data_IF_761004679479
#
_entry.id   IF_761004679479
#
_cell.length_a   1.000
_cell.length_b   1.000
_cell.length_c   1.000
_cell.angle_alpha   90.00
_cell.angle_beta   90.00
_cell.angle_gamma   90.00
#
_symmetry.space_group_name_H-M   'P 1'
#
loop_
_entity.id
_entity.type
_entity.pdbx_description
1 polymer ?
#
# COMPACT_ATOMS: atom_id res chain seq x y z
N UNK A 1 32.41 11.63 69.11
CA UNK A 1 30.97 12.25 68.66
C UNK A 1 29.78 10.50 68.92
N UNK A 2 29.04 11.11 69.75
CA UNK A 2 27.91 10.04 69.95
C UNK A 2 27.37 9.22 67.88
N UNK A 3 27.33 7.86 68.08
CA UNK A 3 26.46 7.72 67.04
C UNK A 3 25.38 8.38 66.35
N UNK A 4 24.03 8.78 67.35
CA UNK A 4 23.25 9.65 66.45
C UNK A 4 23.74 11.20 66.02
N UNK A 5 24.53 11.51 66.80
CA UNK A 5 25.43 12.92 66.44
C UNK A 5 26.25 12.48 64.84
N UNK A 6 26.31 11.50 64.36
CA UNK A 6 27.27 11.19 63.36
C UNK A 6 25.79 10.72 62.57
N UNK A 7 24.85 10.16 62.77
CA UNK A 7 23.97 10.00 61.68
C UNK A 7 22.99 11.26 61.50
N UNK A 8 22.51 11.92 62.33
CA UNK A 8 22.00 13.15 61.90
C UNK A 8 22.49 13.99 61.60
N UNK A 9 23.76 14.43 61.72
CA UNK A 9 24.51 15.60 60.90
C UNK A 9 25.30 15.32 59.78
N UNK A 10 25.61 13.89 59.59
CA UNK A 10 26.45 13.78 58.21
C UNK A 10 26.10 12.66 57.32
N UNK A 11 25.13 11.97 58.26
CA UNK A 11 24.78 10.76 56.99
C UNK A 11 23.34 11.49 56.35
N UNK A 12 23.02 12.24 57.21
CA UNK A 12 21.02 12.22 56.59
C UNK A 12 21.94 13.68 55.74
N UNK A 13 22.87 14.07 55.86
CA UNK A 13 22.78 15.81 55.03
C UNK A 13 23.13 15.13 53.71
N UNK A 14 24.33 14.08 53.61
CA UNK A 14 25.21 13.36 52.87
C UNK A 14 24.08 12.78 51.98
N UNK A 15 22.82 12.17 52.20
CA UNK A 15 21.87 11.16 51.53
C UNK A 15 21.19 12.30 50.66
N UNK A 16 20.53 13.19 51.73
CA UNK A 16 20.11 14.32 51.00
C UNK A 16 20.81 15.25 49.50
N UNK A 17 21.88 15.37 49.81
CA UNK A 17 22.72 16.20 49.33
C UNK A 17 22.89 15.32 47.91
N UNK A 18 23.07 13.91 47.92
CA UNK A 18 23.26 12.67 46.87
C UNK A 18 21.68 12.55 46.39
N UNK A 19 20.77 12.75 47.14
CA UNK A 19 19.62 12.68 46.42
C UNK A 19 18.88 13.59 45.50
N UNK A 20 18.99 14.95 45.90
CA UNK A 20 19.19 16.38 45.12
C UNK A 20 19.87 15.98 44.05
N UNK A 21 21.44 16.09 44.16
CA UNK A 21 22.23 15.41 43.12
C UNK A 21 21.76 14.74 42.15
N UNK A 22 20.98 13.45 42.76
CA UNK A 22 20.57 12.65 41.75
C UNK A 22 19.88 12.98 41.07
N UNK A 23 18.18 13.88 41.71
CA UNK A 23 17.67 13.92 40.80
C UNK A 23 17.69 15.51 39.79
N UNK A 24 18.28 16.06 39.97
CA UNK A 24 18.87 17.31 39.18
C UNK A 24 20.21 16.99 38.14
N UNK A 25 21.17 15.77 38.22
CA UNK A 25 22.04 15.28 37.57
C UNK A 25 21.98 14.27 36.69
N UNK A 26 21.34 13.42 37.01
CA UNK A 26 20.49 12.10 36.58
C UNK A 26 19.86 12.55 35.44
N UNK A 27 20.08 13.53 34.54
CA UNK A 27 19.31 13.20 33.36
C UNK A 27 19.31 12.07 32.87
N UNK A 28 18.16 11.17 33.30
CA UNK A 28 17.63 10.14 32.20
C UNK A 28 18.31 10.42 30.51
N UNK A 29 19.40 9.36 30.46
CA UNK A 29 19.56 9.12 29.19
C UNK A 29 18.83 9.18 28.43
N UNK A 30 19.19 10.16 27.23
CA UNK A 30 18.07 10.79 26.32
C UNK A 30 17.80 9.49 25.62
N UNK A 31 16.29 8.99 25.87
CA UNK A 31 16.15 6.71 24.99
C UNK A 31 16.65 7.49 23.69
N UNK A 32 17.56 6.27 23.32
CA UNK A 32 18.59 7.10 22.14
C UNK A 32 17.54 6.63 20.82
N UNK A 33 16.84 7.55 20.54
CA UNK A 33 15.72 7.25 20.12
C UNK A 33 16.31 8.44 18.26
N UNK A 34 16.72 7.27 17.11
CA UNK A 34 16.61 7.81 16.28
C UNK A 34 16.38 9.19 15.64
N UNK A 35 16.98 10.77 15.68
CA UNK A 35 16.43 11.88 14.97
C UNK A 35 15.33 11.54 14.18
N UNK A 36 15.64 11.22 13.05
CA UNK A 36 15.11 10.44 12.24
C UNK A 36 13.79 10.49 12.06
N UNK A 37 13.00 9.60 13.25
CA UNK A 37 11.83 9.26 13.80
C UNK A 37 11.18 10.49 14.65
N UNK A 38 11.63 11.38 14.69
CA UNK A 38 11.56 12.62 15.47
C UNK A 38 11.14 14.07 14.63
N UNK A 39 9.90 14.32 14.76
CA UNK A 39 8.96 15.29 13.91
C UNK A 39 8.86 16.44 14.69
N UNK A 40 9.67 17.75 14.11
CA UNK A 40 9.69 18.77 14.89
C UNK A 40 8.88 19.75 14.28
N UNK A 41 7.97 20.33 14.60
CA UNK A 41 6.61 21.20 13.55
C UNK A 41 7.24 22.52 14.10
N UNK A 42 7.25 23.35 12.76
CA UNK A 42 7.06 25.01 12.83
C UNK A 42 6.42 25.26 13.66
N UNK A 43 6.07 25.94 14.29
CA UNK A 43 5.21 26.78 15.12
C UNK A 43 5.77 28.28 15.34
N UNK A 44 4.95 29.28 15.78
CA UNK A 44 5.12 30.85 15.46
C UNK A 44 5.48 31.25 16.98
N UNK A 45 5.11 30.07 18.42
CA UNK A 45 5.61 30.31 19.58
C UNK A 45 5.76 28.95 19.97
N UNK A 46 6.71 28.26 20.96
CA UNK A 46 6.24 27.22 21.40
C UNK A 46 7.62 26.19 20.87
N UNK A 47 7.57 24.59 21.27
CA UNK A 47 8.08 23.83 20.70
C UNK A 47 7.42 22.68 20.55
N UNK A 48 6.82 21.81 19.62
CA UNK A 48 6.07 20.91 19.36
C UNK A 48 6.80 19.68 18.54
N UNK A 49 7.17 18.74 19.23
CA UNK A 49 8.07 17.59 18.37
C UNK A 49 7.34 16.36 18.33
N UNK A 50 7.31 15.24 17.81
CA UNK A 50 6.21 13.89 17.72
C UNK A 50 7.93 13.15 17.89
N UNK A 51 8.23 12.36 19.32
CA UNK A 51 8.88 11.53 19.42
C UNK A 51 9.47 10.27 18.71
N UNK A 52 8.25 9.57 18.38
CA UNK A 52 8.61 8.62 17.28
C UNK A 52 6.89 8.15 16.38
N UNK A 53 7.92 8.98 15.26
CA UNK A 53 6.51 8.91 13.90
C UNK A 53 5.98 7.15 13.63
N UNK A 54 6.77 6.08 14.15
CA UNK A 54 6.49 4.76 13.52
C UNK A 54 5.51 4.27 14.23
N UNK A 55 4.70 4.77 15.58
CA UNK A 55 3.59 4.59 16.25
C UNK A 55 2.23 4.97 14.95
N UNK A 56 2.68 5.76 14.04
CA UNK A 56 1.54 6.45 13.80
C UNK A 56 1.32 8.14 14.00
N UNK A 57 0.62 8.40 13.59
CA UNK A 57 -0.01 9.83 13.82
C UNK A 57 -1.46 10.16 12.89
N UNK A 58 -2.35 10.51 13.58
CA UNK A 58 -3.98 10.70 13.14
C UNK A 58 -3.89 11.98 13.45
N UNK A 59 -4.70 12.25 12.13
CA UNK A 59 -4.81 14.11 11.74
C UNK A 59 -6.45 14.51 11.83
N UNK A 60 -6.99 14.96 12.86
CA UNK A 60 -8.60 15.47 12.88
C UNK A 60 -8.92 16.52 12.71
N UNK A 61 -9.82 16.87 11.67
CA UNK A 61 -9.95 18.65 11.76
C UNK A 61 -11.28 18.65 10.94
N UNK A 62 -11.94 19.60 10.79
CA UNK A 62 -12.82 19.88 9.72
C UNK A 62 -12.44 20.34 8.95
N UNK A 63 -13.28 20.33 7.28
CA UNK A 63 -12.63 20.88 6.24
C UNK A 63 -12.12 22.78 6.72
N UNK A 64 -11.01 23.00 6.11
CA UNK A 64 -10.76 24.18 6.19
C UNK A 64 -10.12 25.05 7.58
N UNK A 65 -10.00 23.40 8.13
CA UNK A 65 -9.34 23.50 9.42
C UNK A 65 -7.21 23.76 9.73
N UNK A 66 -7.36 23.82 8.57
CA UNK A 66 -5.63 24.09 7.94
C UNK A 66 -4.73 22.80 8.19
N UNK A 67 -5.13 21.78 8.31
CA UNK A 67 -4.82 20.04 8.18
C UNK A 67 -3.76 20.58 7.07
N UNK A 68 -3.60 20.84 6.03
CA UNK A 68 -2.22 20.14 4.96
C UNK A 68 -1.49 21.17 5.34
N UNK A 69 -1.90 22.64 5.54
CA UNK A 69 -0.29 23.40 5.89
C UNK A 69 0.55 23.28 7.30
N UNK A 70 -0.87 22.98 8.04
CA UNK A 70 0.35 23.04 9.30
C UNK A 70 0.74 21.86 9.69
N UNK A 71 -0.19 20.45 9.58
CA UNK A 71 0.22 19.35 10.10
C UNK A 71 0.97 18.40 8.95
N UNK A 72 0.58 18.42 7.62
CA UNK A 72 0.46 17.77 6.74
C UNK A 72 2.07 18.01 5.67
N UNK A 73 2.29 19.23 5.64
CA UNK A 73 3.44 19.98 5.38
C UNK A 73 4.55 19.70 6.03
N UNK A 74 4.48 19.78 7.27
CA UNK A 74 5.64 19.42 8.45
C UNK A 74 6.31 18.05 8.05
N UNK A 75 4.82 16.96 7.65
CA UNK A 75 5.09 15.62 7.77
C UNK A 75 6.25 15.21 6.29
N UNK A 76 5.81 15.93 5.30
CA UNK A 76 6.20 16.26 4.32
C UNK A 76 7.35 16.55 4.02
N UNK A 77 7.55 17.85 5.04
CA UNK A 77 9.00 18.51 5.11
C UNK A 77 10.72 17.41 5.70
N UNK A 78 9.86 17.17 6.50
CA UNK A 78 10.59 15.87 7.80
C UNK A 78 11.33 14.86 6.54
N UNK A 79 9.73 13.92 6.46
CA UNK A 79 10.46 12.87 5.70
C UNK A 79 11.25 13.10 4.23
N UNK A 80 11.12 14.73 3.83
CA UNK A 80 11.70 14.61 2.48
C UNK A 80 13.09 14.96 2.78
N UNK A 81 13.44 15.26 4.35
CA UNK A 81 14.94 16.42 4.63
C UNK A 81 15.35 14.54 5.18
N UNK A 82 14.51 13.56 5.42
CA UNK A 82 15.22 12.57 5.78
C UNK A 82 15.05 11.42 4.44
N UNK A 83 14.78 11.44 3.74
CA UNK A 83 14.85 10.57 2.59
C UNK A 83 13.97 9.84 2.85
N UNK A 84 12.86 9.85 3.56
CA UNK A 84 11.75 8.73 3.09
C UNK A 84 11.28 8.67 2.30
N UNK A 85 11.27 6.85 1.83
CA UNK A 85 10.06 6.57 0.77
C UNK A 85 8.81 6.20 1.22
N UNK A 86 7.75 6.43 0.47
CA UNK A 86 6.37 6.25 0.80
C UNK A 86 5.75 6.49 -0.49
N UNK A 87 4.45 5.64 0.23
CA UNK A 87 3.36 5.90 -1.28
C UNK A 87 2.31 7.47 -0.25
N UNK A 88 2.15 8.55 -0.97
CA UNK A 88 1.19 9.38 -0.43
C UNK A 88 0.11 9.13 -1.28
N UNK A 89 -1.11 9.03 -0.49
CA UNK A 89 -2.79 8.78 -1.30
C UNK A 89 -2.68 10.40 -1.37
N UNK A 90 -3.19 10.58 -2.49
CA UNK A 90 -3.85 12.26 -3.15
C UNK A 90 -5.18 12.24 -3.28
N UNK A 91 -6.19 12.32 -2.20
CA UNK A 91 -7.63 11.68 -2.90
C UNK A 91 -8.20 13.39 -3.52
N UNK A 92 -7.34 14.99 -3.32
CA UNK A 92 -8.25 15.76 -3.35
C UNK A 92 -7.23 16.05 -5.03
N UNK A 93 -7.59 15.46 -6.06
CA UNK A 93 -7.11 15.64 -7.42
C UNK A 93 -5.57 16.86 -7.38
N UNK A 94 -4.80 16.29 -7.24
CA UNK A 94 -2.73 16.74 -7.16
C UNK A 94 -2.93 17.89 -5.99
N UNK A 95 -3.71 17.94 -4.94
CA UNK A 95 -3.31 18.98 -4.02
C UNK A 95 -2.90 18.81 -2.87
N UNK A 96 -2.11 17.33 -2.73
CA UNK A 96 -1.06 17.25 -2.09
C UNK A 96 0.08 16.75 -2.74
N UNK A 97 -0.23 16.26 -4.24
CA UNK A 97 1.16 15.68 -4.71
C UNK A 97 1.75 17.42 -5.45
N UNK A 98 1.57 18.50 -5.47
CA UNK A 98 1.80 19.55 -6.33
C UNK A 98 2.77 20.59 -5.05
N UNK A 99 2.42 19.59 -3.93
CA UNK A 99 2.83 19.94 -2.38
C UNK A 99 4.23 19.40 -1.74
N UNK A 100 4.01 18.11 -2.06
CA UNK A 100 4.82 17.26 -2.26
C UNK A 100 5.87 16.90 -3.47
N UNK A 101 5.78 16.97 -4.59
CA UNK A 101 6.58 17.05 -5.66
C UNK A 101 7.72 17.76 -5.86
N UNK A 102 7.51 18.90 -5.29
CA UNK A 102 9.14 19.60 -5.63
C UNK A 102 9.68 19.26 -3.95
N UNK A 103 9.26 19.67 -2.45
CA UNK A 103 10.11 18.73 -1.77
C UNK A 103 11.12 17.48 -1.62
N UNK A 104 10.37 16.19 -2.75
CA UNK A 104 11.27 15.68 -2.54
C UNK A 104 12.28 15.29 -3.93
N UNK A 105 11.68 16.40 -5.31
CA UNK A 105 12.25 16.63 -6.41
C UNK A 105 13.75 17.10 -5.52
N UNK A 106 13.93 18.10 -4.66
CA UNK A 106 14.87 19.19 -4.12
C UNK A 106 15.51 18.09 -3.62
N UNK A 107 15.61 16.74 -3.26
CA UNK A 107 16.33 16.29 -2.46
C UNK A 107 17.03 14.88 -3.24
N UNK A 108 16.76 14.98 -4.56
CA UNK A 108 17.11 13.66 -5.59
C UNK A 108 16.35 12.38 -5.02
N UNK A 109 15.38 12.34 -4.80
CA UNK A 109 14.19 11.69 -4.37
C UNK A 109 13.27 11.23 -5.40
N UNK A 110 13.46 9.90 -5.78
CA UNK A 110 12.50 9.73 -7.53
C UNK A 110 11.20 9.96 -7.04
N UNK A 111 10.08 10.76 -7.83
CA UNK A 111 8.94 10.71 -7.54
C UNK A 111 7.85 10.33 -8.71
N UNK A 112 7.25 9.39 -8.09
CA UNK A 112 6.08 8.58 -9.54
C UNK A 112 5.14 9.12 -9.16
N UNK A 113 4.40 9.56 -10.31
CA UNK A 113 2.54 9.93 -9.83
C UNK A 113 1.97 9.47 -10.72
N UNK A 114 1.07 8.44 -10.10
CA UNK A 114 -0.04 7.49 -10.93
C UNK A 114 -1.25 8.04 -10.35
N UNK A 115 -1.78 8.43 -11.71
CA UNK A 115 -2.86 9.21 -11.74
C UNK A 115 -3.24 8.53 -12.61
N UNK A 116 -4.94 8.41 -13.32
CA UNK A 116 -5.90 7.85 -13.92
C UNK A 116 -6.41 9.07 -15.10
N UNK A 117 -6.69 10.09 -14.64
CA UNK A 117 -7.11 11.33 -15.40
C UNK A 117 -6.23 11.70 -16.62
N UNK A 118 -4.98 12.10 -16.47
CA UNK A 118 -3.62 12.48 -16.93
C UNK A 118 -2.80 11.32 -16.38
N UNK A 119 -2.54 10.70 -17.69
CA UNK A 119 -1.12 9.62 -17.64
C UNK A 119 -0.21 10.48 -17.40
N UNK A 120 1.14 10.31 -16.41
CA UNK A 120 1.88 10.83 -15.74
C UNK A 120 3.46 9.24 -15.88
N UNK A 121 2.75 8.19 -15.12
CA UNK A 121 3.47 7.15 -14.96
C UNK A 121 2.18 5.94 -15.02
N UNK A 122 2.42 5.38 -16.31
CA UNK A 122 2.08 3.78 -16.14
C UNK A 122 2.59 2.59 -15.31
N UNK A 123 1.63 1.77 -14.30
CA UNK A 123 2.30 1.44 -13.31
C UNK A 123 1.63 -0.27 -14.11
N UNK A 124 2.10 -1.44 -14.16
CA UNK A 124 1.26 -2.78 -14.11
C UNK A 124 1.78 -3.75 -12.65
N UNK A 125 0.50 -3.95 -11.62
CA UNK A 125 0.17 -4.48 -10.66
C UNK A 125 0.73 -6.17 -10.83
N UNK A 126 0.86 -6.74 -12.03
CA UNK A 126 0.67 -7.71 -12.70
C UNK A 126 2.53 -8.28 -13.39
N UNK A 127 3.01 -7.72 -13.04
CA UNK A 127 4.66 -7.83 -13.72
C UNK A 127 4.88 -8.64 -13.19
N UNK A 128 5.94 -10.13 -14.30
CA UNK A 128 6.50 -11.09 -13.77
C UNK A 128 7.20 -10.73 -12.81
N UNK A 129 8.25 -9.91 -12.46
CA UNK A 129 9.12 -9.52 -11.84
C UNK A 129 8.33 -9.19 -10.10
N UNK A 130 6.80 -9.48 -10.09
CA UNK A 130 6.60 -9.16 -8.25
C UNK A 130 5.78 -10.77 -8.28
N UNK A 131 5.84 -12.08 -9.55
CA UNK A 131 5.34 -12.83 -9.20
C UNK A 131 6.34 -14.03 -9.08
N UNK A 132 7.36 -14.08 -8.24
CA UNK A 132 8.47 -15.57 -8.64
C UNK A 132 7.91 -16.36 -8.47
N UNK A 133 6.77 -17.04 -7.58
CA UNK A 133 5.98 -18.63 -7.20
C UNK A 133 4.67 -18.09 -7.38
N UNK A 134 4.19 -19.25 -7.06
CA UNK A 134 2.36 -19.75 -7.42
C UNK A 134 1.82 -18.91 -5.93
N UNK A 135 2.54 -19.11 -4.93
CA UNK A 135 1.99 -18.11 -3.72
C UNK A 135 1.65 -16.29 -4.11
N UNK A 136 2.51 -15.47 -4.33
CA UNK A 136 2.78 -14.28 -5.35
C UNK A 136 1.16 -14.45 -6.23
N UNK A 137 1.04 -15.29 -6.84
CA UNK A 137 -0.03 -15.29 -7.99
C UNK A 137 -1.18 -15.34 -7.06
N UNK A 138 -1.70 -16.01 -6.19
CA UNK A 138 -2.44 -16.13 -5.49
C UNK A 138 -2.97 -15.30 -4.78
N UNK A 139 -1.90 -14.79 -3.58
CA UNK A 139 -1.98 -13.63 -3.41
C UNK A 139 -2.46 -12.05 -3.48
N UNK A 140 -1.94 -12.08 -4.97
CA UNK A 140 -1.98 -11.01 -5.92
C UNK A 140 -3.34 -11.33 -6.49
N UNK A 141 -4.15 -12.44 -7.32
CA UNK A 141 -5.63 -12.51 -7.71
C UNK A 141 -6.45 -12.58 -6.52
N UNK A 142 -6.28 -12.94 -4.67
CA UNK A 142 -6.84 -12.54 -4.08
C UNK A 142 -7.58 -11.06 -3.96
N UNK A 143 -5.91 -10.48 -3.56
CA UNK A 143 -6.17 -9.00 -3.47
C UNK A 143 -6.76 -8.47 -4.57
N UNK A 144 -6.59 -8.97 -5.71
CA UNK A 144 -7.56 -7.95 -6.98
C UNK A 144 -8.69 -8.23 -6.89
N UNK A 145 -9.06 -9.43 -6.64
CA UNK A 145 -10.58 -9.75 -6.44
C UNK A 145 -10.93 -9.37 -5.62
N UNK A 146 -10.65 -9.25 -4.36
CA UNK A 146 -11.51 -8.52 -3.04
C UNK A 146 -11.59 -7.00 -2.95
N UNK A 147 -10.35 -6.10 -3.54
CA UNK A 147 -10.96 -4.71 -4.24
C UNK A 147 -12.07 -4.42 -5.35
N UNK A 148 -11.95 -5.42 -6.27
CA UNK A 148 -12.85 -4.87 -7.61
C UNK A 148 -14.20 -5.73 -7.58
N UNK A 149 -14.72 -6.90 -6.22
CA UNK A 149 -15.64 -6.98 -5.81
C UNK A 149 -16.41 -6.22 -4.80
N UNK A 150 -15.67 -5.36 -3.80
CA UNK A 150 -15.86 -4.94 -2.68
C UNK A 150 -16.72 -6.64 -2.01
N UNK A 151 -16.09 -7.31 -1.78
CA UNK A 151 -17.09 -8.59 -1.19
C UNK A 151 -17.34 -8.01 0.53
N UNK A 152 -19.02 -7.71 0.28
CA UNK A 152 -19.03 -7.55 1.82
C UNK A 152 -18.99 -9.02 2.26
N UNK A 153 -18.35 -8.75 3.48
CA UNK A 153 -17.80 -10.28 4.58
C UNK A 153 -19.11 -10.49 5.18
N UNK A 154 -20.71 -10.64 5.01
CA UNK A 154 -21.40 -10.89 4.97
C UNK A 154 -22.23 -12.35 4.78
N UNK A 155 -21.90 -13.07 4.02
CA UNK A 155 -21.96 -14.35 3.79
C UNK A 155 -21.12 -15.51 3.83
N UNK A 156 -20.95 -16.06 4.98
CA UNK A 156 -19.84 -16.93 5.15
C UNK A 156 -20.65 -18.60 4.60
N UNK A 157 -21.58 -18.60 4.00
CA UNK A 157 -21.72 -19.80 3.21
C UNK A 157 -21.11 -20.56 2.61
N UNK A 158 -20.59 -22.15 2.77
CA UNK A 158 -20.09 -22.99 1.82
C UNK A 158 -19.92 -22.29 0.28
N UNK A 159 -20.99 -22.49 0.06
CA UNK A 159 -21.34 -22.38 -1.34
C UNK A 159 -20.58 -21.02 -1.93
N UNK A 160 -20.77 -19.82 -1.17
CA UNK A 160 -19.69 -18.50 -1.55
C UNK A 160 -18.35 -18.93 -1.33
N UNK A 161 -17.99 -19.48 -0.45
CA UNK A 161 -16.37 -19.56 -0.89
C UNK A 161 -15.79 -20.23 -2.04
N UNK A 162 -16.58 -21.68 -2.10
CA UNK A 162 -16.41 -22.30 -3.19
C UNK A 162 -16.42 -21.72 -4.65
N UNK A 163 -17.33 -20.52 -4.62
CA UNK A 163 -17.29 -19.68 -5.85
C UNK A 163 -16.22 -18.73 -5.63
N UNK A 164 -16.10 -17.64 -4.55
CA UNK A 164 -14.73 -17.29 -4.46
C UNK A 164 -13.87 -17.78 -5.25
N UNK A 165 -13.24 -19.13 -4.68
CA UNK A 165 -11.99 -19.96 -4.91
C UNK A 165 -11.78 -20.12 -6.28
N UNK A 166 -13.44 -20.52 -7.45
CA UNK A 166 -13.23 -20.64 -8.85
C UNK A 166 -12.83 -19.33 -9.78
N UNK A 167 -13.49 -17.95 -8.77
CA UNK A 167 -13.51 -17.04 -9.63
C UNK A 167 -11.87 -16.70 -9.22
N UNK A 168 -11.10 -16.75 -8.19
CA UNK A 168 -9.86 -16.39 -7.72
C UNK A 168 -8.82 -17.44 -8.38
N UNK A 169 -9.46 -18.48 -8.43
CA UNK A 169 -8.22 -19.54 -9.15
C UNK A 169 -8.37 -19.22 -11.04
N UNK A 170 -9.37 -18.93 -11.36
CA UNK A 170 -9.37 -18.55 -12.66
C UNK A 170 -8.42 -17.51 -13.28
N UNK A 171 -8.96 -16.12 -12.46
CA UNK A 171 -7.95 -15.24 -12.44
C UNK A 171 -6.26 -15.64 -12.09
N UNK A 172 -5.72 -16.35 -11.33
CA UNK A 172 -5.04 -16.68 -11.01
C UNK A 172 -3.95 -17.43 -12.30
N UNK A 173 -4.92 -18.48 -12.60
CA UNK A 173 -4.62 -19.57 -13.74
C UNK A 173 -4.21 -18.63 -15.11
N UNK A 174 -4.82 -17.90 -15.14
CA UNK A 174 -4.37 -17.16 -16.65
C UNK A 174 -3.75 -15.93 -16.42
N UNK A 175 -3.54 -15.07 -14.86
CA UNK A 175 -1.93 -14.24 -14.78
C UNK A 175 -1.03 -14.91 -15.08
N UNK A 176 -0.73 -16.58 -14.57
CA UNK A 176 0.68 -17.22 -14.39
C UNK A 176 0.40 -17.96 -15.75
N UNK A 177 -0.42 -18.26 -16.48
CA UNK A 177 -0.12 -18.25 -18.28
C UNK A 177 0.31 -17.34 -19.01
N UNK A 178 -0.15 -15.61 -18.52
CA UNK A 178 0.55 -14.46 -18.77
C UNK A 178 1.82 -14.56 -19.14
N UNK A 179 2.16 -14.60 -17.07
CA UNK A 179 3.38 -14.77 -16.61
C UNK A 179 4.33 -15.56 -17.71
N UNK A 180 3.91 -16.50 -17.66
CA UNK A 180 5.00 -17.84 -18.32
C UNK A 180 5.57 -18.11 -19.82
N UNK A 181 4.25 -18.01 -20.31
CA UNK A 181 3.97 -18.45 -21.91
C UNK A 181 4.15 -17.11 -22.68
N UNK A 182 3.62 -15.81 -22.00
CA UNK A 182 3.28 -14.41 -22.87
C UNK A 182 4.00 -13.54 -21.83
N UNK A 183 5.12 -13.62 -21.26
CA UNK A 183 5.52 -12.19 -20.35
C UNK A 183 5.48 -11.09 -20.86
N UNK A 184 5.69 -10.60 -21.92
CA UNK A 184 5.37 -9.52 -22.60
C UNK A 184 4.49 -9.27 -22.83
N UNK A 185 3.10 -9.62 -22.75
CA UNK A 185 1.77 -9.53 -22.26
C UNK A 185 1.30 -9.42 -21.45
N UNK A 186 1.93 -9.83 -20.19
CA UNK A 186 1.46 -10.15 -18.44
C UNK A 186 1.10 -8.63 -18.11
N UNK A 187 0.32 -8.09 -18.30
CA UNK A 187 -0.41 -6.71 -17.82
C UNK A 187 -2.05 -6.82 -17.63
N UNK A 188 -2.65 -6.39 -16.75
CA UNK A 188 -4.09 -6.34 -16.58
C UNK A 188 -4.97 -6.11 -17.78
N UNK A 189 -4.32 -5.26 -18.69
CA UNK A 189 -5.62 -4.88 -19.82
C UNK A 189 -5.39 -6.21 -20.89
N UNK A 190 -4.22 -6.83 -21.10
CA UNK A 190 -4.23 -8.19 -21.84
C UNK A 190 -4.98 -9.08 -20.85
N UNK A 191 -4.71 -9.62 -19.67
CA UNK A 191 -5.61 -10.29 -19.15
C UNK A 191 -6.84 -10.12 -19.56
N UNK A 192 -7.69 -8.62 -18.99
CA UNK A 192 -8.72 -8.39 -19.52
C UNK A 192 -9.22 -8.97 -20.72
N UNK A 193 -8.78 -8.53 -21.90
CA UNK A 193 -8.64 -8.51 -23.29
C UNK A 193 -8.86 -10.31 -23.78
N UNK A 194 -8.23 -11.09 -23.26
CA UNK A 194 -8.25 -12.16 -22.92
C UNK A 194 -9.14 -13.03 -22.71
N UNK A 195 -9.71 -12.43 -21.47
CA UNK A 195 -11.11 -13.04 -20.92
C UNK A 195 -12.20 -12.82 -21.78
N UNK A 196 -12.10 -11.04 -22.26
CA UNK A 196 -13.42 -10.84 -22.92
C UNK A 196 -13.48 -11.52 -24.41
N UNK A 197 -12.75 -12.19 -25.19
CA UNK A 197 -12.34 -12.09 -26.21
C UNK A 197 -12.61 -13.57 -26.56
N UNK A 198 -12.28 -14.17 -25.48
CA UNK A 198 -12.25 -15.86 -25.53
C UNK A 198 -13.46 -16.51 -24.80
N UNK A 199 -14.15 -17.85 -25.71
CA UNK A 199 -15.37 -18.20 -25.68
C UNK A 199 -15.06 -19.10 -24.09
N UNK A 200 -15.45 -19.54 -23.81
CA UNK A 200 -15.17 -20.42 -21.88
C UNK A 200 -14.54 -21.53 -22.30
N UNK A 201 -14.86 -22.68 -23.92
CA UNK A 201 -13.83 -23.37 -24.52
C UNK A 201 -12.64 -23.11 -24.11
N UNK A 202 -12.16 -21.97 -25.28
CA UNK A 202 -11.08 -21.09 -25.51
C UNK A 202 -10.20 -20.86 -24.31
N UNK A 203 -10.97 -20.64 -22.83
CA UNK A 203 -10.57 -20.16 -21.88
C UNK A 203 -9.95 -21.31 -20.97
N UNK A 204 -10.68 -22.25 -20.97
CA UNK A 204 -10.12 -23.54 -20.29
C UNK A 204 -9.39 -24.22 -21.33
N UNK A 205 -9.10 -24.39 -22.49
CA UNK A 205 -8.11 -24.88 -23.20
C UNK A 205 -6.45 -23.77 -23.00
N UNK A 206 -6.89 -22.44 -22.79
CA UNK A 206 -5.97 -21.18 -22.45
C UNK A 206 -5.04 -21.95 -21.45
N UNK A 207 -5.80 -21.95 -20.21
CA UNK A 207 -5.24 -22.16 -18.56
C UNK A 207 -5.03 -23.80 -19.00
N UNK A 208 -5.18 -24.52 -19.82
CA UNK A 208 -5.10 -26.19 -19.58
C UNK A 208 -3.93 -26.07 -20.52
N UNK A 209 -3.34 -25.75 -20.84
CA UNK A 209 -2.25 -26.01 -21.71
C UNK A 209 -0.92 -25.30 -20.89
N UNK A 210 -0.71 -25.40 -19.84
CA UNK A 210 0.17 -25.26 -18.28
C UNK A 210 -0.20 -25.74 -17.22
N UNK A 211 0.71 -26.33 -16.63
CA UNK A 211 0.30 -27.43 -15.39
C UNK A 211 -0.40 -26.59 -14.20
N UNK A 212 0.45 -25.73 -14.34
CA UNK A 212 0.22 -24.92 -12.86
C UNK A 212 -0.71 -24.06 -12.89
N UNK A 213 -1.02 -23.57 -14.31
CA UNK A 213 -2.18 -22.70 -14.67
C UNK A 213 -3.18 -23.41 -14.79
N UNK A 214 -3.58 -24.23 -14.98
CA UNK A 214 -4.80 -25.57 -14.99
C UNK A 214 -4.69 -26.04 -13.66
N UNK A 215 -3.48 -26.12 -12.75
CA UNK A 215 -4.18 -26.33 -10.97
C UNK A 215 -4.71 -25.64 -10.42
N UNK A 216 -4.26 -23.96 -10.94
CA UNK A 216 -5.24 -22.52 -10.31
C UNK A 216 -6.61 -23.19 -10.30
N UNK A 217 -6.54 -22.99 -12.04
CA UNK A 217 -8.30 -22.57 -12.27
C UNK A 217 -8.98 -23.91 -12.07
N UNK A 218 -8.27 -25.34 -11.68
CA UNK A 218 -9.09 -26.51 -11.34
C UNK A 218 -10.77 -26.28 -10.63
N UNK A 219 -10.97 -24.96 -9.84
CA UNK A 219 -12.45 -25.04 -9.33
C UNK A 219 -13.05 -24.66 -10.49
N UNK A 220 -12.93 -23.42 -11.06
CA UNK A 220 -13.90 -23.67 -12.31
C UNK A 220 -13.88 -24.70 -13.41
N UNK A 221 -12.46 -25.28 -14.03
CA UNK A 221 -12.68 -26.29 -14.67
C UNK A 221 -13.75 -27.34 -14.61
N UNK A 222 -13.76 -27.87 -12.71
CA UNK A 222 -14.34 -28.93 -12.59
C UNK A 222 -16.03 -28.30 -12.78
N UNK A 223 -15.93 -27.04 -12.54
CA UNK A 223 -16.76 -26.91 -11.91
C UNK A 223 -17.97 -26.26 -13.96
N UNK A 224 -17.34 -27.13 -14.91
CA UNK A 224 -17.94 -26.45 -16.01
C UNK A 224 -18.68 -27.67 -16.65
N UNK A 225 -19.19 -28.81 -15.78
CA UNK A 225 -20.04 -29.64 -16.07
C UNK A 225 -21.81 -29.05 -15.66
N UNK A 226 -21.46 -27.78 -14.56
CA UNK A 226 -22.53 -26.88 -14.58
C UNK A 226 -22.49 -25.47 -15.69
N UNK A 227 -23.96 -25.74 -16.26
CA UNK A 227 -23.69 -24.44 -16.92
C UNK A 227 -23.72 -22.96 -15.92
N UNK A 228 -24.58 -23.10 -15.09
CA UNK A 228 -24.86 -22.29 -13.97
C UNK A 228 -23.79 -21.52 -13.49
N UNK A 229 -22.66 -22.64 -13.19
CA UNK A 229 -21.70 -22.33 -12.11
C UNK A 229 -20.66 -21.70 -13.02
N UNK A 230 -20.44 -22.12 -14.47
CA UNK A 230 -20.16 -21.68 -15.04
C UNK A 230 -19.87 -20.08 -15.29
N UNK A 231 -21.46 -19.59 -15.73
CA UNK A 231 -21.59 -18.35 -16.22
C UNK A 231 -21.71 -17.52 -14.90
N UNK A 232 -21.79 -18.39 -13.82
CA UNK A 232 -21.70 -17.05 -12.82
C UNK A 232 -20.41 -16.50 -12.17
N UNK A 233 -19.30 -17.54 -12.57
CA UNK A 233 -17.87 -17.01 -12.25
C UNK A 233 -17.66 -16.09 -13.53
N UNK A 234 -17.88 -16.29 -14.31
CA UNK A 234 -17.79 -15.31 -15.77
C UNK A 234 -18.46 -14.23 -15.39
N UNK A 235 -19.34 -14.28 -14.73
CA UNK A 235 -20.66 -12.72 -14.89
C UNK A 235 -19.78 -12.42 -13.54
N UNK A 236 -19.23 -12.85 -12.59
CA UNK A 236 -18.50 -12.33 -11.31
C UNK A 236 -16.79 -11.11 -11.91
N UNK A 237 -16.50 -12.48 -12.64
CA UNK A 237 -15.33 -11.84 -13.42
C UNK A 237 -15.55 -10.57 -14.14
N UNK A 238 -16.36 -10.90 -15.46
CA UNK A 238 -16.64 -9.87 -16.25
C UNK A 238 -17.15 -7.99 -15.04
N UNK A 239 -17.96 -8.30 -14.12
CA UNK A 239 -18.03 -7.06 -12.97
C UNK A 239 -17.27 -6.97 -12.41
N UNK A 240 -16.09 -7.45 -11.92
CA UNK A 240 -14.84 -6.82 -11.44
C UNK A 240 -14.12 -6.22 -12.23
N UNK A 241 -14.36 -7.01 -13.72
CA UNK A 241 -13.06 -5.97 -15.18
C UNK A 241 -13.65 -4.88 -15.32
N UNK A 242 -15.48 -4.88 -15.56
CA UNK A 242 -15.59 -3.78 -15.89
C UNK A 242 -15.77 -2.54 -15.02
N UNK A 243 -15.22 -2.65 -13.56
CA UNK A 243 -14.98 -1.73 -13.16
C UNK A 243 -13.67 -0.89 -13.41
N UNK A 244 -12.19 -2.01 -13.90
CA UNK A 244 -11.13 -1.38 -14.53
C UNK A 244 -11.21 -1.38 -15.97
N UNK A 245 -12.26 -1.15 -16.48
CA UNK A 245 -12.31 -1.01 -18.04
C UNK A 245 -11.91 -0.33 -19.08
N UNK A 246 -12.09 1.38 -18.11
CA UNK A 246 -12.01 2.27 -19.10
C UNK A 246 -10.67 2.09 -19.93
N UNK A 247 -10.42 3.16 -20.91
CA UNK A 247 -9.66 3.52 -21.87
C UNK A 247 -8.78 4.09 -20.66
N UNK A 248 -8.73 5.30 -19.98
CA UNK A 248 -8.15 5.60 -19.36
C UNK A 248 -7.18 4.67 -17.79
N UNK A 249 -7.73 4.01 -17.67
CA UNK A 249 -7.62 3.00 -16.69
C UNK A 249 -6.80 1.77 -17.16
N UNK A 250 -6.91 1.37 -18.28
CA UNK A 250 -6.11 0.05 -19.29
C UNK A 250 -4.92 0.92 -19.96
N UNK A 251 -4.76 2.16 -20.43
CA UNK A 251 -3.80 2.98 -20.58
C UNK A 251 -2.59 3.07 -19.24
N UNK A 252 -2.98 3.15 -17.63
CA UNK A 252 -2.28 3.72 -17.06
C UNK A 252 -1.73 2.08 -16.68
N UNK A 253 -2.85 0.87 -16.65
CA UNK A 253 -1.84 -0.38 -16.93
C UNK A 253 -1.02 -1.17 -17.51
N UNK A 254 -1.34 0.05 -18.26
CA UNK A 254 -0.48 -1.28 -19.47
C UNK A 254 0.76 -1.31 -20.04
N UNK A 255 2.00 -0.95 -19.42
CA UNK A 255 3.02 -0.59 -18.52
C UNK A 255 3.74 -0.26 -17.38
N UNK A 256 4.89 -0.92 -17.28
CA UNK A 256 5.83 -1.32 -16.04
C UNK A 256 6.71 0.01 -15.58
N UNK A 257 6.31 0.61 -15.52
CA UNK A 257 7.04 2.49 -16.01
C UNK A 257 7.53 2.80 -14.17
N UNK A 258 6.51 2.13 -12.81
CA UNK A 258 6.81 2.25 -11.81
C UNK A 258 7.23 0.64 -11.03
N UNK A 259 8.36 1.35 -10.41
CA UNK A 259 9.17 0.09 -9.61
C UNK A 259 8.46 0.38 -7.96
N UNK A 260 7.39 -0.91 -8.26
CA UNK A 260 6.91 -0.65 -6.29
C UNK A 260 7.44 -1.28 -5.43
N UNK A 261 8.78 -1.21 -5.16
CA UNK A 261 9.53 -1.95 -4.23
C UNK A 261 10.59 -0.25 -3.99
N UNK A 262 9.97 0.52 -3.40
CA UNK A 262 10.39 1.69 -3.38
C UNK A 262 11.10 2.19 -2.20
N UNK A 263 11.02 1.09 -1.24
CA UNK A 263 11.81 1.39 0.42
C UNK A 263 13.30 0.51 -0.35
N UNK A 264 13.68 -0.13 -1.74
CA UNK A 264 15.07 -0.34 -1.59
C UNK A 264 15.90 0.23 -1.57
N UNK A 265 17.09 -0.05 -1.41
CA UNK A 265 18.48 1.25 -1.31
C UNK A 265 18.90 1.42 -2.56
N UNK A 266 18.51 0.55 -3.79
CA UNK A 266 18.81 0.85 -5.07
C UNK A 266 17.71 2.11 -5.57
N UNK A 267 16.62 2.24 -4.78
CA UNK A 267 16.07 3.00 -5.95
C UNK A 267 14.94 3.17 -4.81
N UNK A 268 15.44 4.57 -4.21
CA UNK A 268 14.12 5.29 -3.01
C UNK A 268 13.31 5.89 -3.59
N UNK A 269 12.39 5.75 -3.78
CA UNK A 269 10.84 6.39 -4.58
C UNK A 269 9.97 7.02 -3.03
N UNK A 270 9.11 7.92 -3.69
CA UNK A 270 7.69 7.91 -3.37
C UNK A 270 6.90 8.01 -4.41
N UNK A 271 5.89 7.68 -4.49
CA UNK A 271 4.56 7.09 -5.18
C UNK A 271 3.43 8.07 -4.66
N UNK A 272 3.10 8.81 -5.35
CA UNK A 272 1.62 9.33 -5.22
C UNK A 272 0.36 9.11 -6.56
N UNK A 273 -0.49 8.46 -5.46
CA UNK A 273 -1.85 8.11 -6.32
C UNK A 273 -2.81 8.80 -6.12
N UNK A 274 -2.86 9.48 -7.19
CA UNK A 274 -4.26 10.49 -7.72
C UNK A 274 -4.96 9.99 -7.63
N UNK A 275 -6.28 10.46 -6.82
CA UNK A 275 -7.60 9.96 -7.06
C UNK A 275 -8.32 11.73 -7.22
N UNK A 276 -9.27 11.33 -8.23
CA UNK A 276 -10.40 12.59 -8.30
C UNK A 276 -11.87 12.16 -7.72
N UNK A 277 -12.09 12.89 -7.07
CA UNK A 277 -13.38 12.97 -6.53
C UNK A 277 -14.96 12.94 -7.07
N UNK A 278 -14.95 13.17 -8.09
CA UNK A 278 -15.68 13.56 -9.08
C UNK A 278 -16.30 11.73 -9.75
N UNK A 279 -15.24 11.17 -9.56
CA UNK A 279 -15.37 9.83 -10.36
C UNK A 279 -15.82 8.54 -9.13
N UNK A 280 -15.42 9.15 -7.71
CA UNK A 280 -15.84 8.17 -6.95
C UNK A 280 -17.68 8.19 -6.64
N UNK A 281 -18.35 8.67 -6.93
CA UNK A 281 -19.64 9.23 -7.15
C UNK A 281 -20.82 8.98 -8.00
N UNK A 282 -20.28 7.77 -8.65
CA UNK A 282 -19.99 7.71 -10.28
C UNK A 282 -20.78 6.05 -10.40
#
# INVERSE_FOLDING_TARGET
MSIPHIILFIVVPVLFVSTVLYVFLHQEEPKNGDKKYQVRFKLRRGKFQIENIKRGASIIGSAGSGKTESVIYNFLQHFSTHQFCGIIHDYKDFELTEIAYPLFKEKDIKFYTIAFDQIHYCVNPITPRYLPNEESVNELSKVLIENLLEFNESSTNSTTKFFSDAVEGLMGGMIWKLKTSYPQYCTLPHLIAIFQSMTTKQLVTFVSSNITSRSMASAFINGMDSDKQTAGVKSTLANAFKKIGSQQLFMALSKDEVPLNINSKDNPAVICIVNHPKYESA
#
